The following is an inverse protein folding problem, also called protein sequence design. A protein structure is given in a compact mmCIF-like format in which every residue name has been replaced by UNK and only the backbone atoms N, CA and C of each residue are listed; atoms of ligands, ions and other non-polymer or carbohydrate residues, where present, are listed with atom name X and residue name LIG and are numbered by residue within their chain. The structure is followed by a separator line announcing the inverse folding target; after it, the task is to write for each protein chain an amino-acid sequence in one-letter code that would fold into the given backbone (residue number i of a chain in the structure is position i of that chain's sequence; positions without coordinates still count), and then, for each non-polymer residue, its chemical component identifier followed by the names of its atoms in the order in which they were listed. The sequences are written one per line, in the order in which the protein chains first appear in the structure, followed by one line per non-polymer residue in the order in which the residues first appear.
data_IF_642840554150
#
_entry.id   IF_642840554150
#
_cell.length_a   1.000
_cell.length_b   1.000
_cell.length_c   1.000
_cell.angle_alpha   90.00
_cell.angle_beta   90.00
_cell.angle_gamma   90.00
#
_symmetry.space_group_name_H-M   'P 1'
#
loop_
_entity.id
_entity.type
_entity.pdbx_description
1 polymer ?
#
# COMPACT_ATOMS: atom_id res chain seq x y z
N UNK A 1 25.31 -4.61 6.44
CA UNK A 1 24.05 -4.68 5.81
C UNK A 1 23.68 -3.71 7.33
N UNK A 2 22.15 -2.92 6.50
CA UNK A 2 21.95 -2.24 8.16
C UNK A 2 20.59 -3.78 8.53
N UNK A 3 21.23 -3.21 9.79
CA UNK A 3 20.32 -3.86 11.02
C UNK A 3 19.28 -3.59 10.70
N UNK A 4 17.29 -4.25 10.96
CA UNK A 4 16.02 -3.74 11.38
C UNK A 4 16.22 -2.74 12.70
N UNK A 5 15.36 -1.72 12.54
CA UNK A 5 15.31 -1.15 13.87
C UNK A 5 14.60 -2.35 15.00
N UNK A 6 15.48 -1.85 16.30
CA UNK A 6 14.42 -2.64 17.24
C UNK A 6 13.26 -1.96 17.93
N UNK A 7 12.93 -3.21 18.43
CA UNK A 7 11.70 -3.34 18.44
C UNK A 7 11.08 -2.28 19.58
N UNK A 8 10.16 -1.39 19.34
CA UNK A 8 9.50 -0.54 20.28
C UNK A 8 10.12 0.59 20.05
N UNK A 9 11.47 0.95 18.73
CA UNK A 9 11.83 2.17 18.58
C UNK A 9 10.92 2.76 17.60
N UNK A 10 10.85 4.19 16.81
CA UNK A 10 10.49 4.92 16.02
C UNK A 10 11.26 4.58 15.03
N UNK A 11 10.77 4.66 13.70
CA UNK A 11 10.70 4.63 12.54
C UNK A 11 10.59 5.88 11.44
N UNK A 12 11.78 6.85 11.03
CA UNK A 12 11.82 8.04 10.89
C UNK A 12 12.01 7.62 9.50
N UNK A 13 10.72 8.17 8.33
CA UNK A 13 11.03 8.06 6.91
C UNK A 13 10.79 9.25 6.42
N UNK A 14 11.19 10.05 5.38
CA UNK A 14 11.32 10.59 4.83
C UNK A 14 10.06 10.77 3.83
N UNK A 15 8.89 11.89 4.24
CA UNK A 15 7.96 11.32 2.69
C UNK A 15 8.08 12.61 1.76
N UNK A 16 8.64 12.05 0.71
CA UNK A 16 7.99 13.14 -0.75
C UNK A 16 7.09 13.02 -1.38
N UNK A 17 6.97 13.46 -2.29
CA UNK A 17 5.63 13.91 -3.07
C UNK A 17 4.72 12.64 -3.34
N UNK A 18 5.68 11.52 -4.08
CA UNK A 18 5.13 9.88 -4.24
C UNK A 18 4.00 9.58 -2.89
N UNK A 19 5.10 9.70 -1.95
CA UNK A 19 4.82 8.47 -0.87
C UNK A 19 3.72 9.79 -0.05
N UNK A 20 3.57 10.51 0.13
CA UNK A 20 2.49 11.43 0.44
C UNK A 20 1.11 10.66 -0.30
N UNK A 21 0.94 10.67 -1.88
CA UNK A 21 -0.07 10.56 -2.62
C UNK A 21 -0.65 9.25 -2.25
N UNK A 22 0.33 8.82 -2.21
CA UNK A 22 0.43 6.94 -1.89
C UNK A 22 -0.65 6.60 -0.46
N UNK A 23 0.13 7.32 0.41
CA UNK A 23 -0.82 7.45 1.76
C UNK A 23 -2.02 8.10 1.35
N UNK A 24 -2.16 8.98 1.05
CA UNK A 24 -3.16 9.65 0.98
C UNK A 24 -4.49 8.36 0.14
N UNK A 25 -4.05 7.86 -0.92
CA UNK A 25 -4.76 6.80 -1.35
C UNK A 25 -5.32 5.62 -0.71
N UNK A 26 -4.24 5.61 0.23
CA UNK A 26 -4.53 4.05 1.52
C UNK A 26 -5.49 4.72 2.62
N UNK A 27 -5.02 5.40 3.15
CA UNK A 27 -5.95 6.58 3.98
C UNK A 27 -7.25 6.47 3.75
N UNK A 28 -7.71 6.74 2.83
CA UNK A 28 -8.78 6.52 2.20
C UNK A 28 -9.85 5.21 2.67
N UNK A 29 -9.70 4.33 3.20
CA UNK A 29 -9.58 3.24 3.88
C UNK A 29 -9.50 3.37 5.41
N UNK A 30 -9.32 4.25 6.20
CA UNK A 30 -9.83 4.52 7.70
C UNK A 30 -8.14 4.55 8.00
N UNK A 31 -7.26 4.07 7.69
CA UNK A 31 -5.90 3.81 8.25
C UNK A 31 -5.25 5.17 8.67
N UNK A 32 -4.79 5.10 9.72
CA UNK A 32 -3.71 6.20 9.66
C UNK A 32 -2.45 5.85 8.93
N UNK A 33 -1.55 6.89 8.63
CA UNK A 33 -0.04 6.75 8.36
C UNK A 33 0.64 5.53 8.36
N UNK A 34 0.64 5.93 9.86
CA UNK A 34 1.74 4.50 10.54
C UNK A 34 1.05 2.99 10.34
N UNK A 35 -0.55 2.98 10.21
CA UNK A 35 -1.03 1.64 9.83
C UNK A 35 -0.36 1.34 8.52
N UNK A 36 -1.13 2.01 7.32
CA UNK A 36 -0.33 1.66 6.21
C UNK A 36 0.96 1.70 6.11
N UNK A 37 1.99 2.32 6.35
CA UNK A 37 3.14 1.79 6.58
C UNK A 37 3.09 0.24 7.01
N UNK A 38 3.16 0.00 8.28
CA UNK A 38 2.68 -1.34 8.89
C UNK A 38 2.04 -1.92 8.19
N UNK A 39 1.13 -1.97 7.56
CA UNK A 39 0.41 -2.91 6.83
C UNK A 39 1.50 -3.15 5.40
N UNK A 40 1.83 -2.12 5.01
CA UNK A 40 2.28 -2.14 3.58
C UNK A 40 3.89 -3.15 3.85
N UNK A 41 4.93 -2.63 4.77
CA UNK A 41 6.10 -3.39 5.14
C UNK A 41 5.31 -4.88 5.41
N UNK A 42 4.32 -5.25 6.29
CA UNK A 42 3.84 -6.79 6.44
C UNK A 42 3.65 -7.16 5.12
N UNK A 43 3.24 -7.54 4.64
CA UNK A 43 2.58 -7.60 3.28
C UNK A 43 3.75 -7.83 1.87
N UNK A 44 4.27 -7.17 2.00
CA UNK A 44 5.82 -7.36 1.22
C UNK A 44 6.92 -8.26 1.97
N UNK A 45 7.00 -8.32 3.54
CA UNK A 45 7.49 -9.47 4.02
C UNK A 45 7.05 -10.61 3.84
N UNK A 46 5.48 -10.76 4.03
CA UNK A 46 4.96 -12.00 3.45
C UNK A 46 5.10 -12.50 2.01
N UNK A 47 4.74 -11.58 1.23
CA UNK A 47 5.10 -12.35 -0.37
C UNK A 47 6.82 -12.75 -0.35
N UNK A 48 7.81 -12.02 0.24
CA UNK A 48 9.16 -12.13 0.02
C UNK A 48 9.42 -13.85 1.09
N UNK A 49 8.69 -14.07 2.01
CA UNK A 49 9.14 -15.48 2.97
C UNK A 49 7.76 -16.53 2.21
N UNK A 50 7.08 -16.21 1.25
CA UNK A 50 5.99 -17.21 0.36
C UNK A 50 6.92 -17.44 -0.61
N UNK A 51 7.72 -16.89 -1.13
CA UNK A 51 8.09 -16.87 -2.73
C UNK A 51 9.74 -17.30 -1.76
N UNK A 52 9.98 -17.63 -0.85
CA UNK A 52 11.61 -18.33 -0.59
C UNK A 52 11.49 -19.57 -0.01
N UNK A 53 10.20 -20.06 1.20
CA UNK A 53 9.53 -20.93 1.75
C UNK A 53 8.93 -22.24 0.60
N UNK A 54 8.67 -21.28 -0.41
CA UNK A 54 8.16 -22.10 -1.67
C UNK A 54 9.26 -22.63 -2.62
N UNK A 55 10.14 -22.53 -1.98
CA UNK A 55 11.77 -22.63 -3.21
C UNK A 55 11.81 -22.26 -4.68
N UNK A 56 10.39 -21.22 -5.01
CA UNK A 56 10.33 -20.57 -6.19
C UNK A 56 11.37 -19.67 -6.67
N UNK A 57 12.16 -18.99 -5.46
CA UNK A 57 13.45 -18.10 -5.46
C UNK A 57 14.18 -18.34 -4.21
N UNK A 58 15.43 -18.14 -4.51
CA UNK A 58 16.40 -18.51 -3.13
C UNK A 58 16.78 -17.38 -2.46
N UNK A 59 16.79 -18.04 -0.94
CA UNK A 59 16.67 -17.36 -0.05
C UNK A 59 17.49 -16.25 0.45
N UNK A 60 16.94 -14.84 0.74
CA UNK A 60 17.90 -13.46 0.13
C UNK A 60 17.53 -12.79 -1.46
N UNK A 61 16.91 -13.55 -2.33
CA UNK A 61 16.93 -13.12 -3.63
C UNK A 61 15.68 -12.41 -4.09
N UNK A 62 15.78 -10.90 -4.19
CA UNK A 62 14.53 -10.13 -3.82
C UNK A 62 13.72 -10.96 -5.60
N UNK A 63 12.33 -11.23 -5.24
CA UNK A 63 11.96 -11.63 -7.07
C UNK A 63 11.58 -9.97 -7.97
N UNK A 64 12.42 -10.64 -9.24
CA UNK A 64 12.02 -9.18 -10.31
C UNK A 64 10.54 -8.97 -10.42
N UNK A 65 9.20 -9.41 -10.32
CA UNK A 65 8.47 -9.05 -10.38
C UNK A 65 7.46 -9.48 -9.30
N UNK A 66 6.39 -9.07 -8.46
CA UNK A 66 5.29 -9.77 -7.93
C UNK A 66 4.04 -8.78 -8.51
N UNK A 67 3.26 -9.82 -8.53
CA UNK A 67 1.80 -9.12 -8.72
C UNK A 67 0.76 -9.48 -7.60
N UNK A 68 -0.24 -8.37 -7.09
CA UNK A 68 -1.21 -9.45 -6.65
C UNK A 68 -2.65 -9.16 -7.34
N UNK A 69 -3.02 -10.23 -7.14
CA UNK A 69 -4.08 -10.74 -7.66
C UNK A 69 -5.63 -10.45 -6.75
N UNK A 70 -6.31 -9.31 -7.02
CA UNK A 70 -7.51 -9.38 -6.29
C UNK A 70 -8.70 -9.38 -7.27
N UNK A 71 -9.87 -10.42 -6.99
CA UNK A 71 -11.01 -10.70 -7.39
C UNK A 71 -11.81 -9.53 -7.29
N UNK A 72 -13.07 -9.05 -8.45
CA UNK A 72 -13.81 -7.97 -8.32
C UNK A 72 -14.35 -8.20 -7.25
N UNK A 73 -14.95 -6.82 -6.85
CA UNK A 73 -15.85 -6.41 -5.67
C UNK A 73 -17.12 -6.42 -5.59
N UNK A 74 -17.88 -7.74 -5.02
CA UNK A 74 -18.85 -8.58 -4.96
C UNK A 74 -19.94 -7.64 -4.31
N UNK A 75 -19.25 -6.72 -3.41
CA UNK A 75 -20.27 -6.07 -2.59
C UNK A 75 -21.61 -5.27 -3.19
N UNK A 76 -22.30 -4.32 -2.08
CA UNK A 76 -23.33 -3.78 -2.58
C UNK A 76 -22.66 -2.37 -3.70
N UNK A 77 -23.75 -2.00 -5.13
CA UNK A 77 -22.99 -1.17 -5.73
C UNK A 77 -22.48 0.10 -5.06
N UNK A 78 -21.65 1.11 -4.82
CA UNK A 78 -21.21 2.20 -4.26
C UNK A 78 -22.28 2.94 -5.50
N UNK A 79 -22.95 4.04 -4.58
CA UNK A 79 -23.45 4.95 -5.92
C UNK A 79 -22.19 5.43 -6.25
N UNK A 80 -22.53 6.02 -8.18
CA UNK A 80 -21.35 6.81 -8.06
C UNK A 80 -21.56 8.11 -7.61
N UNK A 81 -20.10 8.70 -7.47
CA UNK A 81 -19.48 9.91 -6.70
C UNK A 81 -20.16 10.94 -7.62
N UNK A 82 -21.05 11.85 -7.26
CA UNK A 82 -22.23 12.49 -8.04
C UNK A 82 -21.34 13.40 -9.20
N UNK A 83 -21.79 13.67 -10.09
CA UNK A 83 -21.21 14.78 -11.17
C UNK A 83 -21.00 15.36 -10.37
N UNK A 84 -19.74 16.50 -10.44
CA UNK A 84 -19.70 17.95 -9.97
C UNK A 84 -20.29 18.06 -11.88
N UNK A 85 -21.80 19.04 -11.46
CA UNK A 85 -22.40 20.04 -11.80
C UNK A 85 -21.44 20.76 -12.31
N UNK A 86 -20.85 21.01 -13.55
CA UNK A 86 -20.24 22.66 -14.12
C UNK A 86 -20.69 23.88 -13.74
N UNK A 87 -20.70 24.83 -12.86
CA UNK A 87 -21.08 25.95 -12.68
C UNK A 87 -21.57 26.46 -13.74
N UNK A 88 -22.74 27.38 -14.25
CA UNK A 88 -23.53 27.89 -15.60
C UNK A 88 -22.42 29.15 -15.28
N UNK A 89 -21.87 29.17 -16.49
CA UNK A 89 -20.85 30.01 -17.19
C UNK A 89 -21.82 31.10 -16.79
N UNK A 90 -21.72 32.41 -15.99
CA UNK A 90 -21.93 33.62 -15.73
C UNK A 90 -21.99 34.43 -17.27
N UNK A 91 -23.40 35.29 -17.99
CA UNK A 91 -23.41 35.69 -19.11
C UNK A 91 -22.81 36.59 -19.26
#
# INVERSE_FOLDING_TARGET
MSTPPQAGKSLSVRVDETLSDDLATIMRTGMTASDAVRYAVAFMAYGYRWVWESGLYPDGVPPRRMAVRVPSYDGPPVPPAGRVTALPEAR
#
